data_IF_575344133932
#
_entry.id   IF_575344133932
#
_cell.length_a   1.000
_cell.length_b   1.000
_cell.length_c   1.000
_cell.angle_alpha   90.00
_cell.angle_beta   90.00
_cell.angle_gamma   90.00
#
_symmetry.space_group_name_H-M   'P 1'
#
loop_
_entity.id
_entity.type
_entity.pdbx_description
1 polymer ?
#
# COMPACT_ATOMS: atom_id res chain seq x y z
N UNK A 1 48.10 30.69 -6.72
CA UNK A 1 47.06 32.11 -6.41
C UNK A 1 46.91 31.58 -4.77
N UNK A 2 47.43 32.89 -3.80
CA UNK A 2 47.70 32.73 -2.85
C UNK A 2 46.44 33.66 -1.77
N UNK A 3 46.65 32.05 -1.07
CA UNK A 3 45.82 32.36 0.19
C UNK A 3 46.34 33.07 1.50
N UNK A 4 47.19 33.90 1.13
CA UNK A 4 48.01 34.85 2.21
C UNK A 4 46.95 35.93 2.30
N UNK A 5 46.64 36.92 1.67
CA UNK A 5 46.15 37.88 1.96
C UNK A 5 44.91 37.98 2.90
N UNK A 6 44.29 37.06 3.32
CA UNK A 6 43.07 37.39 3.99
C UNK A 6 43.32 37.59 5.35
N UNK A 7 44.09 37.39 6.21
CA UNK A 7 44.59 37.15 7.54
C UNK A 7 44.86 38.77 7.92
N UNK A 8 45.04 39.21 7.23
CA UNK A 8 45.71 41.14 7.84
C UNK A 8 44.81 42.30 7.92
N UNK A 9 43.38 41.93 7.92
CA UNK A 9 42.72 43.03 8.36
C UNK A 9 41.87 42.72 9.43
N UNK A 10 42.07 41.95 10.40
CA UNK A 10 41.40 41.64 11.34
C UNK A 10 41.90 42.02 12.54
N UNK A 11 42.58 43.18 12.87
CA UNK A 11 43.90 43.74 14.23
C UNK A 11 43.95 45.03 13.83
N UNK A 12 42.66 45.45 14.04
CA UNK A 12 42.76 47.12 14.65
C UNK A 12 41.33 47.87 14.65
N UNK A 13 40.87 47.73 15.82
CA UNK A 13 40.01 48.28 16.78
C UNK A 13 39.58 48.02 18.01
N UNK A 14 40.38 47.76 18.95
CA UNK A 14 40.39 47.81 20.23
C UNK A 14 40.81 49.08 21.01
N UNK A 15 39.71 49.50 21.29
CA UNK A 15 40.04 50.92 22.64
C UNK A 15 38.90 52.04 22.61
N UNK A 16 38.88 52.62 24.10
CA UNK A 16 37.76 52.17 24.67
C UNK A 16 36.91 53.21 25.15
N UNK A 17 36.08 53.51 25.78
CA UNK A 17 35.55 54.46 27.19
C UNK A 17 34.63 53.71 28.43
N UNK A 18 35.54 53.81 29.17
CA UNK A 18 35.33 53.82 30.81
C UNK A 18 34.33 55.11 31.38
N UNK A 19 33.49 54.79 32.16
CA UNK A 19 32.55 56.04 32.50
C UNK A 19 31.49 56.72 32.12
N UNK A 20 30.64 56.68 32.51
CA UNK A 20 28.94 57.38 33.54
C UNK A 20 28.43 56.14 34.63
N UNK A 21 29.11 56.70 35.50
CA UNK A 21 27.75 56.76 36.45
C UNK A 21 26.58 57.49 36.80
N UNK A 22 25.69 56.52 37.30
CA UNK A 22 24.74 57.37 38.04
C UNK A 22 23.22 57.20 37.26
N UNK A 23 22.31 56.54 38.05
CA UNK A 23 21.21 56.88 38.60
C UNK A 23 20.08 55.53 38.82
N UNK A 24 19.94 55.60 39.81
CA UNK A 24 18.86 54.23 40.50
C UNK A 24 17.66 54.72 39.72
N UNK A 25 17.42 54.53 38.89
CA UNK A 25 16.14 54.37 38.52
C UNK A 25 14.83 53.00 39.08
N UNK A 26 14.22 52.98 39.85
CA UNK A 26 13.19 51.86 40.25
C UNK A 26 13.17 51.25 38.97
N UNK A 27 12.92 50.18 39.02
CA UNK A 27 12.58 48.70 38.01
C UNK A 27 11.00 49.39 38.18
N UNK A 28 10.29 49.25 36.72
CA UNK A 28 9.01 48.45 36.77
C UNK A 28 8.52 47.13 36.85
N UNK A 29 7.73 46.46 37.71
CA UNK A 29 7.50 45.73 37.80
C UNK A 29 6.84 44.55 36.68
N UNK A 30 7.39 43.55 36.64
CA UNK A 30 7.39 42.41 35.62
C UNK A 30 6.21 42.74 34.87
N UNK A 31 5.13 43.15 34.16
CA UNK A 31 4.16 42.75 33.82
C UNK A 31 4.00 41.50 32.84
N UNK A 32 4.01 40.23 33.39
CA UNK A 32 4.06 38.97 32.33
C UNK A 32 3.16 39.11 31.68
N UNK A 33 4.27 39.21 30.38
CA UNK A 33 3.63 38.56 28.82
C UNK A 33 2.68 37.22 29.07
N UNK A 34 1.38 37.41 28.29
CA UNK A 34 0.66 36.38 28.38
C UNK A 34 1.60 35.59 27.47
N UNK A 35 1.09 34.24 28.03
CA UNK A 35 2.10 32.80 27.24
C UNK A 35 0.96 33.08 25.93
N UNK A 36 2.44 33.02 25.32
CA UNK A 36 2.32 32.72 23.90
C UNK A 36 1.84 31.03 23.75
N UNK A 37 0.10 31.03 23.81
CA UNK A 37 -0.17 29.45 23.59
C UNK A 37 0.30 28.85 22.19
N UNK A 38 1.60 28.27 22.18
CA UNK A 38 1.84 27.29 21.40
C UNK A 38 1.05 26.51 20.79
N UNK A 39 0.53 26.78 19.59
CA UNK A 39 -0.27 25.85 19.46
C UNK A 39 -0.30 24.31 18.86
N UNK A 40 -0.47 23.61 19.50
CA UNK A 40 -0.33 22.02 19.36
C UNK A 40 -0.03 21.87 17.83
N UNK A 41 0.58 21.18 17.04
CA UNK A 41 0.53 20.65 15.92
C UNK A 41 -0.54 19.59 15.49
N UNK A 42 -1.41 19.73 14.65
CA UNK A 42 -2.61 19.24 14.17
C UNK A 42 -1.92 18.01 14.12
N UNK A 43 -3.20 17.58 15.12
CA UNK A 43 -3.13 15.71 15.56
C UNK A 43 -3.77 15.20 14.33
N UNK A 44 -2.69 14.35 13.60
CA UNK A 44 -3.03 13.53 12.54
C UNK A 44 -3.95 13.07 12.64
N UNK A 45 -5.29 13.36 12.01
CA UNK A 45 -6.53 12.39 11.50
C UNK A 45 -6.42 10.81 11.12
N UNK A 46 -6.69 10.31 12.18
CA UNK A 46 -6.54 8.79 11.76
C UNK A 46 -7.34 8.28 10.51
N UNK A 47 -6.73 7.30 9.72
CA UNK A 47 -7.70 6.76 8.55
C UNK A 47 -8.18 6.06 8.60
N UNK A 48 -9.52 6.07 8.85
CA UNK A 48 -10.43 4.65 9.24
C UNK A 48 -9.87 3.77 8.53
N UNK A 49 -9.93 2.44 9.40
CA UNK A 49 -9.22 1.23 8.46
C UNK A 49 -9.83 0.18 8.89
N UNK A 50 -10.67 -0.64 7.50
CA UNK A 50 -10.61 -1.60 7.71
C UNK A 50 -10.14 -2.94 8.09
N UNK A 51 -8.57 -3.03 7.90
CA UNK A 51 -7.77 -4.00 8.56
C UNK A 51 -6.50 -3.37 8.59
N UNK A 52 -5.71 -3.96 9.12
CA UNK A 52 -4.45 -3.80 9.55
C UNK A 52 -3.99 -4.88 9.01
N UNK A 53 -2.43 -5.24 8.74
CA UNK A 53 -1.85 -6.36 7.99
C UNK A 53 -0.37 -6.14 8.25
N UNK A 54 0.05 -6.65 9.60
CA UNK A 54 1.86 -6.50 9.56
C UNK A 54 2.14 -5.09 9.42
N UNK A 55 0.86 -4.15 10.11
CA UNK A 55 1.37 -2.86 10.05
C UNK A 55 0.81 -1.90 8.95
N UNK A 56 0.31 -2.44 8.06
CA UNK A 56 -0.14 -2.03 6.48
C UNK A 56 -1.53 -1.97 6.87
N UNK A 57 -2.27 -0.78 6.25
CA UNK A 57 -3.77 -0.11 6.82
C UNK A 57 -4.25 -0.72 5.37
N UNK A 58 -5.46 -1.39 5.58
CA UNK A 58 -6.11 -1.00 4.55
C UNK A 58 -7.04 0.05 5.43
N UNK A 59 -7.08 0.78 4.00
CA UNK A 59 -8.05 1.91 4.22
C UNK A 59 -9.93 1.57 4.17
N UNK A 60 -10.69 1.81 4.72
CA UNK A 60 -12.01 1.82 4.47
C UNK A 60 -12.79 2.28 2.87
N UNK A 61 -11.93 3.64 2.64
CA UNK A 61 -12.49 4.09 1.73
C UNK A 61 -11.49 3.10 0.35
N UNK A 62 -10.73 2.20 0.78
CA UNK A 62 -10.05 1.29 -0.33
C UNK A 62 -11.26 -0.03 -0.87
N UNK A 63 -11.24 -0.29 1.25
CA UNK A 63 -12.31 -1.75 0.89
C UNK A 63 -13.79 -1.58 0.15
N UNK A 64 -14.03 -0.36 0.53
CA UNK A 64 -15.55 0.21 0.44
C UNK A 64 -15.15 0.46 -1.46
N UNK A 65 -14.66 0.66 -1.94
CA UNK A 65 -14.60 0.86 -3.47
C UNK A 65 -14.04 -0.44 -3.99
N UNK A 66 -13.42 -1.77 -3.60
CA UNK A 66 -13.31 -2.49 -4.18
C UNK A 66 -14.27 -3.54 -3.88
N UNK A 67 -14.99 -3.14 -2.81
CA UNK A 67 -16.72 -3.77 -2.68
C UNK A 67 -17.60 -3.58 -3.70
N UNK A 68 -17.48 -2.29 -4.15
CA UNK A 68 -17.92 -2.03 -4.99
C UNK A 68 -17.86 -2.48 -6.28
N UNK A 69 -16.31 -2.98 -6.73
CA UNK A 69 -16.12 -2.93 -8.02
C UNK A 69 -15.99 -4.40 -8.25
N UNK A 70 -16.06 -5.08 -7.15
CA UNK A 70 -16.46 -6.45 -6.98
C UNK A 70 -17.83 -6.81 -7.36
N UNK A 71 -18.87 -6.12 -6.79
CA UNK A 71 -20.69 -6.17 -6.92
C UNK A 71 -20.64 -6.08 -8.13
N UNK A 72 -20.49 -4.99 -8.98
CA UNK A 72 -20.30 -4.71 -10.20
C UNK A 72 -20.13 -5.69 -11.45
N UNK A 73 -19.05 -6.39 -10.93
CA UNK A 73 -17.97 -7.43 -11.80
C UNK A 73 -19.18 -8.79 -11.50
N UNK A 74 -19.64 -9.15 -10.70
CA UNK A 74 -20.80 -10.11 -9.74
C UNK A 74 -22.13 -9.57 -10.52
N UNK A 75 -22.40 -8.50 -10.90
CA UNK A 75 -23.73 -8.37 -11.52
C UNK A 75 -23.28 -8.50 -13.39
N UNK A 76 -22.44 -7.63 -13.36
CA UNK A 76 -21.88 -8.04 -15.31
C UNK A 76 -21.96 -9.68 -15.76
N UNK A 77 -21.48 -10.57 -14.62
CA UNK A 77 -21.43 -12.06 -14.69
C UNK A 77 -22.74 -12.51 -14.52
N UNK A 78 -24.03 -12.30 -14.22
CA UNK A 78 -24.93 -12.41 -14.16
C UNK A 78 -24.78 -13.42 -12.56
N UNK A 79 -24.19 -13.13 -11.42
CA UNK A 79 -24.11 -13.43 -10.33
C UNK A 79 -24.71 -12.67 -9.22
N UNK A 80 -25.57 -13.58 -8.50
CA UNK A 80 -25.94 -12.62 -6.99
C UNK A 80 -24.81 -13.31 -6.38
N UNK A 81 -24.69 -12.46 -5.28
CA UNK A 81 -23.72 -12.77 -3.99
C UNK A 81 -24.35 -11.80 -2.87
N UNK A 82 -24.41 -12.49 -1.77
CA UNK A 82 -24.76 -11.91 -0.46
C UNK A 82 -23.78 -10.35 -0.48
N UNK A 83 -24.15 -9.55 0.64
CA UNK A 83 -23.26 -8.54 1.26
C UNK A 83 -22.10 -8.94 1.50
N UNK A 84 -22.59 -10.19 2.94
CA UNK A 84 -21.46 -10.58 3.83
C UNK A 84 -20.45 -11.48 3.07
N UNK A 85 -21.20 -12.29 2.23
CA UNK A 85 -20.02 -12.85 1.26
C UNK A 85 -19.37 -11.98 0.28
N UNK A 86 -19.55 -11.11 -0.15
CA UNK A 86 -18.54 -10.07 -0.65
C UNK A 86 -17.95 -9.18 0.01
N UNK A 87 -18.54 -9.02 1.28
CA UNK A 87 -17.25 -8.43 2.23
C UNK A 87 -16.22 -9.26 2.53
N UNK A 88 -16.29 -10.48 2.92
CA UNK A 88 -15.72 -11.42 3.59
C UNK A 88 -14.59 -11.70 2.57
N UNK A 89 -15.10 -11.77 1.22
CA UNK A 89 -14.60 -11.81 -0.29
C UNK A 89 -13.50 -11.03 -0.51
N UNK A 90 -13.75 -10.09 -0.78
CA UNK A 90 -12.38 -8.68 -0.78
C UNK A 90 -11.85 -8.30 0.30
N UNK A 91 -12.09 -8.33 1.65
CA UNK A 91 -11.32 -8.21 2.31
C UNK A 91 -10.28 -9.48 2.43
N UNK A 92 -10.35 -10.33 2.33
CA UNK A 92 -9.24 -11.72 2.61
C UNK A 92 -8.15 -11.26 0.90
N UNK A 93 -9.19 -10.56 -0.06
CA UNK A 93 -8.44 -10.65 -1.51
C UNK A 93 -7.41 -9.73 -1.16
N UNK A 94 -7.73 -8.66 -0.15
CA UNK A 94 -6.90 -7.28 -0.09
C UNK A 94 -5.97 -7.99 0.98
N UNK A 95 -6.18 -8.37 2.08
CA UNK A 95 -5.44 -9.00 2.60
C UNK A 95 -4.27 -9.56 2.17
N UNK A 96 -4.34 -11.19 1.38
CA UNK A 96 -3.76 -11.70 0.80
C UNK A 96 -2.85 -10.99 -0.39
N UNK A 97 -3.35 -9.67 -1.16
CA UNK A 97 -2.29 -8.94 -2.03
C UNK A 97 -1.67 -8.33 -0.92
N UNK A 98 -1.62 -7.82 -0.32
CA UNK A 98 -0.66 -7.43 0.84
C UNK A 98 0.35 -8.45 1.45
N UNK A 99 -0.19 -9.41 1.69
CA UNK A 99 0.62 -10.20 2.40
C UNK A 99 1.55 -10.81 1.21
N UNK A 100 1.48 -11.03 -0.05
CA UNK A 100 2.05 -11.35 -1.53
C UNK A 100 3.01 -10.44 -1.34
N UNK A 101 2.47 -9.12 -1.58
CA UNK A 101 3.33 -7.90 -1.70
C UNK A 101 4.62 -7.77 -0.54
N UNK A 102 3.87 -7.60 0.60
CA UNK A 102 5.64 -7.94 1.85
C UNK A 102 6.43 -8.86 1.55
N UNK A 103 5.74 -9.76 1.42
CA UNK A 103 6.77 -11.17 0.80
C UNK A 103 7.70 -11.29 -0.25
N UNK A 104 7.42 -10.44 -1.55
CA UNK A 104 8.23 -9.81 -2.64
C UNK A 104 8.92 -8.69 -2.11
N UNK A 105 8.63 -8.09 -1.03
CA UNK A 105 9.66 -6.82 -1.03
C UNK A 105 11.00 -7.20 0.08
N UNK A 106 10.54 -8.67 0.48
CA UNK A 106 11.28 -9.25 2.01
C UNK A 106 12.20 -10.07 0.82
N UNK A 107 11.74 -10.32 -0.16
CA UNK A 107 12.64 -11.37 -1.23
C UNK A 107 13.31 -10.08 -2.00
N UNK A 108 13.32 -8.93 -1.88
CA UNK A 108 13.67 -8.32 -2.88
C UNK A 108 13.33 -7.43 -4.11
N UNK A 109 12.18 -7.92 -4.24
CA UNK A 109 11.47 -6.94 -5.02
C UNK A 109 10.84 -6.13 -4.92
N UNK A 110 11.41 -4.93 -5.97
CA UNK A 110 10.58 -3.59 -5.35
C UNK A 110 10.67 -2.89 -7.13
N UNK A 111 9.44 -2.58 -6.91
CA UNK A 111 8.58 -1.79 -8.37
C UNK A 111 9.14 0.13 -8.15
N UNK A 112 9.76 0.45 -9.00
CA UNK A 112 9.52 1.78 -8.96
C UNK A 112 8.33 2.74 -9.50
N UNK A 113 7.63 3.68 -8.71
CA UNK A 113 6.69 5.14 -9.31
C UNK A 113 7.19 5.09 -10.60
N UNK A 114 7.97 5.22 -11.01
CA UNK A 114 8.24 5.34 -12.71
C UNK A 114 7.47 4.12 -13.66
N UNK A 115 8.07 2.83 -12.94
CA UNK A 115 7.78 1.70 -14.00
C UNK A 115 5.92 1.59 -13.80
N UNK A 116 5.30 1.97 -12.73
CA UNK A 116 4.03 2.38 -12.50
C UNK A 116 3.31 3.37 -13.48
N UNK A 117 4.34 4.18 -13.88
CA UNK A 117 3.39 5.17 -14.29
C UNK A 117 3.62 4.64 -15.76
N UNK A 118 4.63 3.97 -16.56
CA UNK A 118 4.73 3.61 -17.39
C UNK A 118 3.81 2.54 -17.43
N UNK A 119 3.05 1.76 -16.58
CA UNK A 119 2.14 1.28 -17.57
C UNK A 119 0.42 1.63 -17.45
N UNK A 120 0.59 2.60 -16.42
CA UNK A 120 -0.61 3.50 -16.92
C UNK A 120 -0.79 4.15 -17.91
N UNK A 121 0.65 5.04 -18.31
CA UNK A 121 0.35 5.35 -19.51
C UNK A 121 0.24 4.00 -21.11
N UNK A 122 0.62 3.00 -20.90
CA UNK A 122 0.26 1.82 -21.85
C UNK A 122 -0.99 1.61 -21.86
N UNK A 123 -1.42 1.85 -20.60
CA UNK A 123 -3.03 1.22 -20.23
C UNK A 123 -3.93 2.44 -20.73
N UNK A 124 -3.34 3.96 -21.10
CA UNK A 124 -4.19 4.76 -21.44
C UNK A 124 -4.06 4.87 -22.67
N UNK A 125 -3.13 4.41 -23.76
CA UNK A 125 -2.98 4.19 -25.21
C UNK A 125 -3.45 3.14 -25.45
N UNK A 126 -4.12 1.90 -24.55
CA UNK A 126 -4.41 0.68 -25.12
C UNK A 126 -6.37 0.70 -25.17
N UNK A 127 -6.66 1.76 -24.23
CA UNK A 127 -8.39 2.44 -24.57
C UNK A 127 -8.07 3.54 -25.17
N UNK A 128 -7.52 4.18 -25.72
CA UNK A 128 -7.47 5.31 -26.77
C UNK A 128 -7.26 6.45 -26.16
N UNK A 129 -6.44 6.64 -25.29
CA UNK A 129 -5.79 7.84 -24.49
C UNK A 129 -6.41 8.89 -23.63
N UNK A 130 -5.69 9.38 -22.60
CA UNK A 130 -5.94 10.05 -21.28
C UNK A 130 -7.55 10.19 -21.04
N UNK A 131 -8.14 11.58 -21.86
CA UNK A 131 -9.35 11.29 -21.35
C UNK A 131 -10.45 9.62 -21.29
N UNK A 132 -10.19 9.00 -21.91
CA UNK A 132 -10.87 7.23 -21.79
C UNK A 132 -10.41 6.93 -20.64
N UNK A 133 -8.96 6.81 -20.39
CA UNK A 133 -8.35 6.38 -18.75
C UNK A 133 -8.94 7.55 -17.71
N UNK A 134 -9.45 8.41 -18.01
CA UNK A 134 -10.23 9.08 -16.76
C UNK A 134 -11.64 8.89 -16.84
N UNK A 135 -12.24 8.98 -17.86
CA UNK A 135 -13.40 8.25 -17.76
C UNK A 135 -13.69 7.04 -16.84
N UNK A 136 -12.38 5.85 -17.42
CA UNK A 136 -12.79 4.86 -16.91
C UNK A 136 -12.51 4.76 -15.27
N UNK A 137 -11.35 5.46 -15.38
CA UNK A 137 -11.09 5.35 -13.48
C UNK A 137 -12.83 6.03 -13.09
N UNK A 138 -13.04 7.36 -13.26
CA UNK A 138 -14.70 7.66 -12.48
C UNK A 138 -15.50 6.20 -12.74
N UNK A 139 -15.58 5.58 -13.66
CA UNK A 139 -16.51 4.54 -13.85
C UNK A 139 -16.09 3.48 -12.64
N UNK A 140 -14.83 3.24 -12.32
CA UNK A 140 -14.64 1.99 -11.64
C UNK A 140 -14.26 2.82 -10.24
N UNK A 141 -14.39 3.78 -9.75
CA UNK A 141 -14.12 4.10 -8.76
C UNK A 141 -12.86 4.20 -8.24
N UNK A 142 -12.07 4.61 -9.31
CA UNK A 142 -10.41 4.92 -9.01
C UNK A 142 -9.96 6.33 -9.17
N UNK A 143 -9.26 6.96 -8.74
CA UNK A 143 -8.36 8.08 -8.46
C UNK A 143 -7.49 7.66 -9.30
N UNK A 144 -5.96 8.50 -9.47
CA UNK A 144 -5.11 8.07 -10.54
C UNK A 144 -3.94 7.74 -9.22
N UNK A 145 -4.03 7.93 -7.96
CA UNK A 145 -3.10 7.75 -6.89
C UNK A 145 -3.88 5.97 -6.22
N UNK A 146 -5.32 6.15 -6.47
CA UNK A 146 -5.52 4.31 -6.13
C UNK A 146 -5.16 3.88 -6.87
N UNK A 147 -4.84 4.07 -7.81
CA UNK A 147 -4.80 3.21 -9.21
C UNK A 147 -3.76 2.60 -9.03
N UNK A 148 -2.10 3.84 -9.37
CA UNK A 148 -1.44 3.64 -8.98
C UNK A 148 -0.73 2.87 -7.75
N UNK A 149 -1.27 3.01 -6.54
CA UNK A 149 -1.01 2.34 -4.97
C UNK A 149 -1.51 0.95 -5.57
N UNK A 150 -2.94 0.22 -6.06
CA UNK A 150 -3.68 -0.90 -6.63
C UNK A 150 -2.25 -1.83 -7.79
N UNK A 151 -1.74 -1.00 -8.58
CA UNK A 151 -1.31 -1.74 -9.49
C UNK A 151 0.24 -1.78 -8.79
N UNK A 152 0.78 -1.60 -8.20
CA UNK A 152 2.28 -1.27 -7.06
C UNK A 152 2.08 -2.95 -6.54
N UNK A 153 0.99 -2.85 -5.53
CA UNK A 153 0.84 -3.61 -4.86
C UNK A 153 0.67 -4.85 -5.60
N UNK A 154 -0.44 -4.98 -6.95
CA UNK A 154 -1.15 -6.40 -7.63
C UNK A 154 1.01 -6.94 -8.61
N UNK A 155 1.03 -5.80 -8.67
CA UNK A 155 2.75 -6.38 -9.56
C UNK A 155 3.67 -7.23 -8.19
N UNK A 156 3.72 -6.63 -7.40
CA UNK A 156 4.40 -7.18 -6.17
C UNK A 156 4.03 -8.19 -5.89
N UNK A 157 2.64 -8.74 -5.98
CA UNK A 157 2.17 -9.91 -5.42
C UNK A 157 2.25 -10.84 -6.84
N UNK A 158 1.13 -10.48 -7.76
CA UNK A 158 1.66 -11.04 -8.97
C UNK A 158 3.63 -11.97 -9.24
N UNK A 159 4.53 -11.35 -8.72
CA UNK A 159 5.65 -11.38 -8.79
C UNK A 159 6.36 -12.93 -7.73
N UNK A 160 5.57 -12.58 -6.41
CA UNK A 160 5.65 -13.39 -5.52
C UNK A 160 4.71 -14.95 -6.15
N UNK A 161 3.82 -14.62 -6.43
CA UNK A 161 2.84 -15.85 -6.48
C UNK A 161 3.42 -16.74 -8.00
N UNK A 162 4.68 -15.93 -8.65
CA UNK A 162 4.92 -16.81 -10.03
C UNK A 162 6.16 -17.12 -9.43
N UNK A 163 7.04 -16.68 -8.52
CA UNK A 163 7.74 -17.40 -7.63
C UNK A 163 7.44 -18.93 -7.19
N UNK A 164 6.49 -18.29 -6.23
CA UNK A 164 6.11 -19.66 -5.36
C UNK A 164 5.78 -20.59 -6.33
N UNK A 165 5.20 -20.38 -7.85
CA UNK A 165 4.56 -21.13 -8.52
C UNK A 165 5.85 -21.75 -8.84
N UNK A 166 6.67 -21.01 -9.48
CA UNK A 166 8.44 -21.58 -10.10
C UNK A 166 8.93 -22.93 -9.63
N UNK A 167 8.63 -22.27 -7.99
CA UNK A 167 9.54 -23.72 -6.89
C UNK A 167 8.73 -25.03 -6.57
N UNK A 168 7.04 -24.89 -7.31
CA UNK A 168 6.54 -26.29 -7.44
C UNK A 168 6.89 -27.21 -8.46
N UNK A 169 7.04 -28.85 -7.96
CA UNK A 169 7.37 -30.03 -8.73
C UNK A 169 6.37 -29.60 -10.07
N UNK A 170 6.93 -29.53 -11.52
CA UNK A 170 6.14 -29.45 -12.87
C UNK A 170 5.33 -31.29 -12.55
N UNK A 171 5.62 -31.83 -11.77
CA UNK A 171 5.25 -33.61 -12.16
C UNK A 171 4.50 -34.04 -10.60
N UNK A 172 2.93 -34.09 -10.38
CA UNK A 172 2.75 -34.96 -9.51
C UNK A 172 2.60 -36.41 -9.71
N UNK A 173 3.10 -37.19 -8.01
CA UNK A 173 2.51 -38.67 -8.50
C UNK A 173 1.21 -38.55 -8.36
N UNK A 174 0.84 -39.20 -9.30
CA UNK A 174 -1.46 -39.55 -9.55
C UNK A 174 -1.48 -41.02 -9.20
N UNK A 175 -2.48 -41.03 -8.29
CA UNK A 175 -3.10 -42.93 -8.44
C UNK A 175 -4.53 -42.71 -9.10
N UNK A 176 -4.31 -43.31 -10.28
CA UNK A 176 -5.61 -43.28 -10.69
C UNK A 176 -6.17 -45.02 -10.19
N UNK A 177 -7.24 -44.05 -9.58
CA UNK A 177 -8.36 -45.29 -9.29
C UNK A 177 -9.29 -45.31 -10.12
N UNK A 178 -10.22 -46.81 -10.04
CA UNK A 178 -11.43 -47.04 -10.88
C UNK A 178 -12.19 -47.92 -9.02
N UNK A 179 -13.47 -46.98 -8.78
CA UNK A 179 -14.30 -47.90 -8.27
C UNK A 179 -15.03 -48.44 -9.05
N UNK A 180 -15.73 -49.94 -8.46
CA UNK A 180 -17.12 -50.52 -8.80
C UNK A 180 -17.95 -50.36 -7.47
N UNK A 181 -19.51 -49.97 -7.41
CA UNK A 181 -20.47 -50.16 -6.53
C UNK A 181 -20.80 -51.07 -6.83
N UNK A 182 -21.58 -51.92 -5.46
CA UNK A 182 -21.97 -52.99 -5.61
C UNK A 182 -23.16 -53.08 -4.49
N UNK A 183 -24.26 -54.05 -5.18
CA UNK A 183 -25.24 -54.10 -3.66
C UNK A 183 -25.43 -55.13 -2.62
N UNK A 184 -23.97 -56.15 -3.29
CA UNK A 184 -24.26 -57.14 -2.74
C UNK A 184 -22.77 -57.82 -2.61
N UNK A 185 -22.38 -58.48 -1.53
CA UNK A 185 -21.34 -58.86 -1.38
C UNK A 185 -20.67 -59.86 -2.20
N UNK A 186 -21.47 -61.21 -2.23
CA UNK A 186 -20.71 -62.21 -3.64
C UNK A 186 -20.47 -61.56 -4.51
N UNK A 187 -21.32 -60.93 -5.25
CA UNK A 187 -20.48 -60.42 -6.41
C UNK A 187 -19.81 -59.51 -6.58
N UNK A 188 -18.96 -58.55 -5.09
CA UNK A 188 -18.38 -57.84 -4.96
C UNK A 188 -16.69 -59.09 -5.15
N UNK A 189 -17.11 -59.73 -4.28
CA UNK A 189 -16.00 -61.21 -4.23
C UNK A 189 -15.50 -61.61 -5.54
N UNK A 190 -16.76 -61.98 -6.27
CA UNK A 190 -16.63 -62.96 -7.38
C UNK A 190 -16.06 -61.98 -8.44
N UNK A 191 -16.10 -60.30 -8.63
CA UNK A 191 -15.59 -59.18 -9.17
C UNK A 191 -13.77 -58.86 -9.05
N UNK A 192 -13.45 -58.93 -7.42
CA UNK A 192 -11.97 -59.02 -7.01
C UNK A 192 -11.72 -60.31 -7.21
N UNK A 193 -11.81 -61.34 -7.75
CA UNK A 193 -11.01 -62.23 -7.88
C UNK A 193 -11.12 -62.37 -9.32
N UNK A 194 -11.46 -61.04 -10.63
CA UNK A 194 -11.26 -61.65 -11.71
C UNK A 194 -10.63 -60.24 -11.89
N UNK A 195 -10.05 -59.28 -11.15
CA UNK A 195 -9.52 -58.22 -11.38
C UNK A 195 -7.98 -58.57 -11.23
#
# INVERSE_FOLDING_TARGET
MDTRTYFRFLALLLLPILAACGQAESAPDPTLAPATQTSAPPTATAIPAAATVNGDVISLAEFNAELIRFQQAQEALGKTVSVKEAEERVLNDLIDQILLAQAAHEDGFTITDAEVEARIEALAVDIGGEENLSTWLASHNYTSESLASSLQKAISAAWMRDNILADLPSTAEQVHAQQILLYNRETAEEIQARL
#
